data_IF_049794341404
#
_entry.id   IF_049794341404
#
_cell.length_a   1.000
_cell.length_b   1.000
_cell.length_c   1.000
_cell.angle_alpha   90.00
_cell.angle_beta   90.00
_cell.angle_gamma   90.00
#
_symmetry.space_group_name_H-M   'P 1'
#
loop_
_entity.id
_entity.type
_entity.pdbx_description
1 polymer ?
#
# COMPACT_ATOMS: atom_id res chain seq x y z
N UNK A 1 45.31 -12.28 12.89
CA UNK A 1 44.77 -10.77 12.44
C UNK A 1 43.80 -10.42 13.52
N UNK A 2 43.90 -9.32 14.20
CA UNK A 2 43.12 -8.49 15.04
C UNK A 2 41.53 -7.91 14.59
N UNK A 3 41.15 -8.45 13.75
CA UNK A 3 40.16 -7.66 12.67
C UNK A 3 38.70 -8.51 12.96
N UNK A 4 37.99 -7.19 12.95
CA UNK A 4 36.05 -8.01 12.76
C UNK A 4 35.92 -7.56 11.29
N UNK A 5 35.22 -8.72 10.53
CA UNK A 5 34.87 -8.76 9.24
C UNK A 5 34.05 -7.39 8.94
N UNK A 6 34.18 -7.27 7.48
CA UNK A 6 33.45 -6.55 7.05
C UNK A 6 32.33 -6.23 7.14
N UNK A 7 31.06 -5.08 7.53
CA UNK A 7 30.28 -4.98 7.34
C UNK A 7 29.35 -4.86 6.35
N UNK A 8 28.10 -5.26 6.18
CA UNK A 8 27.82 -5.00 4.81
C UNK A 8 26.09 -5.25 5.00
N UNK A 9 25.44 -3.81 4.97
CA UNK A 9 23.99 -3.35 5.67
C UNK A 9 23.61 -3.73 3.94
N UNK A 10 22.27 -4.35 3.87
CA UNK A 10 21.49 -4.08 2.31
C UNK A 10 20.51 -2.79 3.19
N UNK A 11 20.26 -1.89 2.04
CA UNK A 11 19.85 -0.74 2.21
C UNK A 11 20.09 -0.01 3.37
N UNK A 12 21.43 0.28 3.78
CA UNK A 12 21.66 1.00 4.76
C UNK A 12 23.50 1.59 4.36
N UNK A 13 23.88 2.45 5.19
CA UNK A 13 24.87 2.60 5.24
C UNK A 13 25.66 2.56 6.46
N UNK A 14 27.15 2.55 6.38
CA UNK A 14 27.60 2.17 7.19
C UNK A 14 29.49 3.06 7.42
N UNK A 15 29.00 4.32 9.08
CA UNK A 15 29.78 5.02 9.09
C UNK A 15 31.10 4.40 10.17
N UNK A 16 32.07 4.22 9.61
CA UNK A 16 33.05 3.46 10.94
C UNK A 16 34.19 4.75 11.40
N UNK A 17 34.49 5.05 12.62
CA UNK A 17 35.75 5.80 13.26
C UNK A 17 36.69 4.79 13.94
N UNK A 18 37.89 4.55 13.62
CA UNK A 18 38.72 3.61 14.25
C UNK A 18 39.14 4.41 15.35
N UNK A 19 39.62 3.83 16.51
CA UNK A 19 40.36 4.48 17.66
C UNK A 19 41.75 5.03 17.25
N UNK A 20 41.86 6.43 17.48
CA UNK A 20 42.79 7.01 16.77
C UNK A 20 43.67 7.30 15.46
N UNK A 21 42.55 7.37 15.13
CA UNK A 21 42.31 7.40 13.62
C UNK A 21 43.31 6.49 12.59
N UNK A 22 43.39 5.72 13.09
CA UNK A 22 43.76 3.76 12.75
C UNK A 22 43.31 3.81 10.97
N UNK A 23 44.65 3.24 10.64
CA UNK A 23 43.93 2.73 9.01
C UNK A 23 43.12 1.95 8.59
N UNK A 24 42.78 0.81 9.43
CA UNK A 24 41.90 0.07 9.35
C UNK A 24 40.51 0.12 10.13
N UNK A 25 39.33 0.26 9.17
CA UNK A 25 37.44 0.20 10.09
C UNK A 25 37.10 -0.82 10.01
N UNK A 26 38.22 -1.82 10.56
CA UNK A 26 37.47 -2.74 11.34
C UNK A 26 38.20 -3.63 12.80
N UNK A 27 39.24 -2.66 12.79
CA UNK A 27 40.29 -3.14 13.96
C UNK A 27 39.00 -2.79 15.21
N UNK A 28 39.86 -4.02 16.05
CA UNK A 28 39.51 -3.86 17.75
C UNK A 28 38.85 -2.30 18.36
N UNK A 29 37.72 -2.38 19.21
CA UNK A 29 37.33 -1.03 19.28
C UNK A 29 36.88 0.23 18.31
N UNK A 30 36.57 -0.26 16.94
CA UNK A 30 36.30 0.53 15.94
C UNK A 30 34.65 0.61 16.21
N UNK A 31 34.55 1.85 16.08
CA UNK A 31 32.54 2.06 16.13
C UNK A 31 32.23 2.50 14.99
N UNK A 32 31.16 1.70 14.63
CA UNK A 32 30.68 2.40 13.57
C UNK A 32 28.98 2.48 13.43
N UNK A 33 28.75 3.81 13.25
CA UNK A 33 27.15 4.11 12.85
C UNK A 33 25.90 3.15 11.85
N UNK A 34 25.00 3.54 12.18
CA UNK A 34 24.47 2.47 11.34
C UNK A 34 23.26 3.22 10.65
N UNK A 35 23.20 3.83 9.34
CA UNK A 35 21.54 4.50 8.81
C UNK A 35 21.08 3.73 7.89
N UNK A 36 19.84 3.40 7.94
CA UNK A 36 19.36 2.76 6.68
C UNK A 36 18.57 4.38 5.74
N UNK A 37 18.52 3.11 4.83
CA UNK A 37 17.96 4.03 3.73
C UNK A 37 16.60 4.78 3.76
N UNK A 38 16.06 5.88 2.87
CA UNK A 38 14.66 6.44 3.16
C UNK A 38 13.95 5.27 2.91
N UNK A 39 13.03 4.52 3.57
CA UNK A 39 12.02 3.82 3.21
C UNK A 39 12.51 2.05 3.78
N UNK A 40 13.84 2.12 4.93
CA UNK A 40 13.98 1.39 6.03
C UNK A 40 13.93 1.61 7.20
N UNK A 41 13.60 0.91 7.90
CA UNK A 41 14.31 1.04 9.65
C UNK A 41 14.91 0.01 9.78
N UNK A 42 15.92 0.89 11.41
CA UNK A 42 16.98 -0.22 11.56
C UNK A 42 16.11 -0.81 12.62
N UNK A 43 16.68 -2.42 12.13
CA UNK A 43 16.42 -3.80 13.42
C UNK A 43 17.98 -3.92 13.58
N UNK A 44 17.66 -3.50 15.38
CA UNK A 44 19.25 -3.81 16.43
C UNK A 44 19.68 -2.98 16.39
N UNK A 45 21.11 -2.41 16.73
CA UNK A 45 21.69 -1.12 17.39
C UNK A 45 22.62 -0.37 16.16
N UNK A 46 21.81 0.98 16.92
CA UNK A 46 22.76 1.92 16.14
C UNK A 46 23.85 1.99 15.67
N UNK A 47 24.83 1.51 16.75
CA UNK A 47 25.98 1.67 16.75
C UNK A 47 26.46 0.52 17.07
N UNK A 48 27.72 -0.05 15.91
CA UNK A 48 28.30 -1.47 16.39
C UNK A 48 29.60 -0.65 16.97
N UNK A 49 30.50 -2.11 17.86
CA UNK A 49 31.96 -2.06 18.19
C UNK A 49 32.55 -2.70 17.86
N UNK A 50 33.59 -3.25 17.19
CA UNK A 50 34.34 -4.72 16.90
C UNK A 50 35.06 -4.87 18.24
N UNK A 51 34.31 -5.87 19.06
CA UNK A 51 35.20 -6.66 20.29
C UNK A 51 36.46 -7.00 20.19
N UNK A 52 37.11 -7.05 21.54
CA UNK A 52 38.36 -8.20 21.97
C UNK A 52 38.06 -8.93 21.24
N UNK A 53 36.88 -10.59 21.49
CA UNK A 53 36.31 -11.51 20.39
C UNK A 53 36.35 -11.75 18.61
N UNK A 54 36.61 -10.15 18.83
CA UNK A 54 37.18 -10.22 17.05
C UNK A 54 35.11 -10.24 16.54
N UNK A 55 34.48 -10.06 16.99
CA UNK A 55 33.04 -9.83 16.28
C UNK A 55 32.25 -8.52 16.27
N UNK A 56 31.83 -7.75 15.55
CA UNK A 56 30.99 -7.10 16.26
C UNK A 56 29.75 -7.41 17.27
N UNK A 57 29.50 -5.90 18.36
CA UNK A 57 28.97 -6.34 19.26
C UNK A 57 27.23 -6.65 19.01
N UNK A 58 26.82 -6.31 17.71
CA UNK A 58 25.38 -6.61 17.32
C UNK A 58 25.34 -6.69 15.86
N UNK A 59 24.24 -7.28 15.69
CA UNK A 59 23.68 -7.84 13.84
C UNK A 59 22.17 -6.79 13.75
N UNK A 60 23.16 -5.84 12.36
CA UNK A 60 21.65 -4.81 11.95
C UNK A 60 21.08 -5.35 10.96
N UNK A 61 20.11 -5.24 11.01
CA UNK A 61 19.29 -5.23 9.50
C UNK A 61 18.38 -3.87 9.45
N UNK A 62 18.63 -3.26 7.73
CA UNK A 62 17.43 -2.22 7.36
C UNK A 62 16.37 -2.99 7.08
N UNK A 63 15.61 -2.96 7.13
CA UNK A 63 13.67 -3.94 6.91
C UNK A 63 13.19 -2.37 6.78
N UNK A 64 12.33 -3.02 5.21
CA UNK A 64 11.50 -1.80 4.53
C UNK A 64 10.42 -1.85 5.14
N UNK A 65 9.88 -0.79 5.42
CA UNK A 65 8.97 -0.20 6.15
C UNK A 65 7.67 -0.64 5.44
N UNK A 66 6.54 -0.78 6.68
CA UNK A 66 5.59 -1.36 6.02
C UNK A 66 4.29 -0.44 6.47
N UNK A 67 3.28 -0.05 5.82
CA UNK A 67 2.30 0.48 6.05
C UNK A 67 1.31 -0.42 6.78
N UNK A 68 0.15 0.13 7.63
CA UNK A 68 -1.06 -0.90 7.90
C UNK A 68 -1.69 -1.74 7.00
N UNK A 69 -1.78 -3.20 6.78
CA UNK A 69 -2.72 -3.68 5.80
C UNK A 69 -4.08 -3.23 5.53
N UNK A 70 -4.24 -3.33 4.53
CA UNK A 70 -5.56 -2.84 3.96
C UNK A 70 -6.33 -3.96 3.94
N UNK A 71 -7.48 -3.44 4.09
CA UNK A 71 -8.69 -4.55 4.17
C UNK A 71 -9.48 -4.52 2.94
N UNK A 72 -9.58 -5.89 2.54
CA UNK A 72 -10.53 -5.67 1.14
C UNK A 72 -11.65 -5.16 1.69
N UNK A 73 -12.24 -3.80 0.11
CA UNK A 73 -13.78 -3.43 0.44
C UNK A 73 -14.46 -4.34 0.08
N UNK A 74 -15.80 -4.33 0.76
CA UNK A 74 -17.25 -5.05 0.22
C UNK A 74 -17.35 -5.09 -1.06
N UNK A 75 -17.86 -5.54 -1.84
CA UNK A 75 -18.04 -5.64 -3.25
C UNK A 75 -17.46 -4.59 -4.07
N UNK A 76 -16.07 -5.16 -4.11
CA UNK A 76 -14.76 -4.25 -4.98
C UNK A 76 -13.74 -4.87 -4.48
N UNK A 77 -12.62 -4.76 -5.00
CA UNK A 77 -11.22 -4.90 -4.48
C UNK A 77 -10.09 -3.79 -4.57
N UNK A 78 -8.95 -4.65 -4.71
CA UNK A 78 -7.40 -3.47 -4.63
C UNK A 78 -6.31 -4.45 -5.04
N UNK A 79 -5.82 -4.06 -5.98
CA UNK A 79 -4.15 -4.31 -6.47
C UNK A 79 -3.43 -4.23 -5.77
N UNK A 80 -2.37 -4.18 -5.16
CA UNK A 80 -1.23 -3.62 -4.81
C UNK A 80 0.01 -4.17 -5.04
N UNK A 81 1.41 -3.02 -5.94
CA UNK A 81 2.51 -3.86 -6.53
C UNK A 81 3.78 -4.48 -5.63
N UNK A 82 3.44 -4.48 -4.12
CA UNK A 82 4.37 -4.56 -3.02
C UNK A 82 3.65 -4.51 -2.01
N UNK A 83 2.59 -5.36 -1.96
CA UNK A 83 1.56 -5.17 -0.77
C UNK A 83 1.59 -3.69 0.06
N UNK A 84 1.66 -4.14 1.30
CA UNK A 84 2.04 -3.24 2.38
C UNK A 84 3.29 -2.17 2.32
N UNK A 85 4.80 -2.48 1.40
CA UNK A 85 5.42 -2.27 1.78
C UNK A 85 6.11 -0.79 1.19
N UNK A 86 6.51 0.22 1.81
CA UNK A 86 7.40 1.52 1.67
C UNK A 86 7.19 1.48 -0.22
N UNK A 87 6.47 2.78 -0.63
CA UNK A 87 6.25 3.10 -2.26
C UNK A 87 5.83 2.04 -2.98
N UNK A 88 5.15 1.25 -1.96
CA UNK A 88 3.83 0.43 -2.99
C UNK A 88 2.70 1.22 -3.38
N UNK A 89 2.31 0.68 -4.41
CA UNK A 89 0.85 1.91 -4.88
C UNK A 89 0.06 0.15 -4.85
N UNK A 90 -1.23 0.59 -4.90
CA UNK A 90 -2.33 0.38 -4.70
C UNK A 90 -3.74 0.52 -5.51
N UNK A 91 -4.32 0.15 -6.17
CA UNK A 91 -5.34 0.72 -6.86
C UNK A 91 -6.70 -0.06 -6.63
N UNK A 92 -7.19 0.77 -6.20
CA UNK A 92 -8.69 0.60 -5.67
C UNK A 92 -10.08 0.03 -7.13
N UNK A 93 -10.56 -0.85 -6.85
CA UNK A 93 -12.18 -0.73 -7.94
C UNK A 93 -13.03 -1.64 -7.60
N UNK A 94 -14.33 -1.41 -7.45
CA UNK A 94 -15.68 -1.61 -7.26
C UNK A 94 -16.81 -2.54 -8.37
N UNK A 95 -17.04 -3.36 -8.26
CA UNK A 95 -18.02 -4.09 -8.56
C UNK A 95 -19.17 -3.35 -9.48
N UNK A 96 -19.32 -4.12 -10.48
CA UNK A 96 -20.96 -3.34 -11.23
C UNK A 96 -21.87 -3.21 -10.11
N UNK A 97 -22.34 -1.59 -10.24
CA UNK A 97 -23.07 -0.93 -9.78
C UNK A 97 -23.30 -0.22 -8.31
N UNK A 98 -21.86 -0.21 -8.13
CA UNK A 98 -21.20 0.50 -6.69
C UNK A 98 -20.02 1.26 -7.24
N UNK A 99 -19.41 1.88 -6.48
CA UNK A 99 -19.16 3.22 -7.10
C UNK A 99 -17.98 3.61 -5.68
N UNK A 100 -16.55 3.97 -6.09
CA UNK A 100 -15.27 4.37 -4.87
C UNK A 100 -15.71 5.99 -4.34
N UNK A 101 -15.32 5.29 -2.65
CA UNK A 101 -15.96 6.57 -2.28
C UNK A 101 -14.60 6.49 -1.43
N UNK A 102 -13.76 7.96 -1.62
CA UNK A 102 -12.17 8.00 -0.84
C UNK A 102 -11.15 7.80 -2.48
N UNK A 103 -9.74 7.87 -1.83
CA UNK A 103 -9.07 7.74 -3.16
C UNK A 103 -8.86 6.55 -4.17
N UNK A 104 -8.95 6.50 -5.30
CA UNK A 104 -8.97 5.33 -5.96
C UNK A 104 -7.36 4.97 -5.65
N UNK A 105 -6.36 5.44 -5.59
CA UNK A 105 -4.98 5.13 -5.68
C UNK A 105 -4.58 5.47 -4.15
N UNK A 106 -3.69 4.84 -3.14
CA UNK A 106 -3.20 4.86 -2.48
C UNK A 106 -1.34 4.35 -2.10
N UNK A 107 -0.73 5.23 -1.76
CA UNK A 107 0.92 4.75 -1.81
C UNK A 107 1.34 4.87 -0.16
N UNK A 108 2.20 3.69 0.09
CA UNK A 108 2.65 3.14 1.70
C UNK A 108 3.67 4.05 1.17
N UNK A 109 3.81 5.42 2.04
CA UNK A 109 4.77 6.40 2.82
C UNK A 109 5.60 6.17 3.46
N UNK A 110 6.73 7.02 3.70
CA UNK A 110 7.84 6.73 4.81
C UNK A 110 7.65 6.82 6.09
N UNK A 111 6.71 7.22 6.78
CA UNK A 111 6.10 7.58 8.01
C UNK A 111 4.96 6.63 8.31
N UNK A 112 5.38 5.30 7.83
CA UNK A 112 4.46 4.10 7.90
C UNK A 112 2.97 4.44 7.30
N UNK A 113 2.39 4.93 6.87
CA UNK A 113 0.97 5.38 6.41
C UNK A 113 0.80 5.45 5.39
N UNK A 114 -0.17 5.50 4.77
CA UNK A 114 -0.90 5.39 3.25
C UNK A 114 -1.05 6.56 2.85
N UNK A 115 -0.75 7.33 1.44
CA UNK A 115 -0.63 8.90 1.14
C UNK A 115 -2.00 9.70 1.40
N UNK A 116 -3.45 8.58 1.47
CA UNK A 116 -4.53 9.15 1.25
C UNK A 116 -5.84 7.99 2.38
N UNK A 117 -6.79 8.47 2.31
CA UNK A 117 -8.06 7.50 2.60
C UNK A 117 -8.16 6.44 1.68
N UNK A 118 -8.08 5.09 1.87
CA UNK A 118 -8.01 3.63 1.67
C UNK A 118 -9.77 3.72 1.21
N UNK A 119 -10.05 3.43 -0.31
CA UNK A 119 -11.16 3.73 -1.04
C UNK A 119 -12.61 2.62 -0.33
N UNK A 120 -13.53 2.85 -0.25
CA UNK A 120 -14.68 1.92 0.17
C UNK A 120 -15.62 1.45 -1.21
N UNK A 121 -16.21 1.04 -1.25
CA UNK A 121 -17.57 0.58 -2.56
C UNK A 121 -18.81 1.24 -2.16
N UNK A 122 -19.57 1.88 -2.03
CA UNK A 122 -20.79 2.20 -1.83
C UNK A 122 -21.64 2.17 -3.11
N UNK A 123 -22.55 1.31 -2.64
CA UNK A 123 -24.14 1.16 -4.31
C UNK A 123 -24.21 2.80 -4.62
N UNK A 124 -24.34 2.69 -6.04
CA UNK A 124 -24.84 3.58 -6.75
C UNK A 124 -25.87 3.84 -6.43
N UNK A 125 -26.55 5.22 -6.00
CA UNK A 125 -28.17 5.66 -5.74
C UNK A 125 -28.17 5.88 -7.26
N UNK A 126 -29.29 4.42 -7.64
CA UNK A 126 -30.79 4.55 -8.51
C UNK A 126 -31.51 5.67 -8.26
N UNK A 127 -31.38 6.71 -9.54
CA UNK A 127 -32.63 7.63 -9.71
C UNK A 127 -33.84 7.18 -9.38
N UNK A 128 -34.99 7.63 -8.98
CA UNK A 128 -36.43 7.29 -9.09
C UNK A 128 -36.77 7.36 -10.38
N UNK A 129 -36.35 8.03 -11.54
CA UNK A 129 -36.20 7.59 -12.54
C UNK A 129 -35.67 6.58 -13.54
N UNK A 130 -34.06 6.30 -12.88
CA UNK A 130 -33.85 5.28 -13.42
C UNK A 130 -34.87 3.89 -12.76
N UNK A 131 -35.25 3.34 -11.25
CA UNK A 131 -35.75 2.98 -10.92
C UNK A 131 -37.30 2.81 -11.35
N UNK A 132 -37.79 3.67 -12.22
CA UNK A 132 -39.22 3.39 -13.09
C UNK A 132 -38.83 2.65 -14.23
N UNK A 133 -37.78 2.86 -15.26
CA UNK A 133 -37.33 2.42 -16.10
C UNK A 133 -36.99 1.16 -16.00
N UNK A 134 -36.57 0.33 -14.81
CA UNK A 134 -35.54 -0.92 -15.09
C UNK A 134 -37.08 -1.92 -14.39
N UNK A 135 -38.08 -1.25 -14.06
CA UNK A 135 -39.43 -2.05 -13.56
C UNK A 135 -40.02 -2.51 -14.48
N UNK A 136 -40.04 -1.44 -15.68
CA UNK A 136 -40.47 -1.91 -16.94
C UNK A 136 -39.83 -3.03 -17.72
N UNK A 137 -38.55 -3.47 -17.58
CA UNK A 137 -38.14 -4.81 -18.58
C UNK A 137 -37.89 -5.67 -17.75
N UNK A 138 -38.39 -6.22 -15.99
CA UNK A 138 -38.57 -7.19 -15.83
C UNK A 138 -40.16 -8.04 -15.48
N UNK A 139 -41.06 -6.50 -16.65
CA UNK A 139 -42.20 -7.25 -16.75
C UNK A 139 -42.59 -7.30 -18.06
N UNK A 140 -42.21 -8.51 -18.90
CA UNK A 140 -43.01 -8.55 -20.11
C UNK A 140 -44.25 -9.11 -20.25
N UNK A 141 -45.30 -7.98 -20.07
CA UNK A 141 -46.03 -7.93 -20.22
C UNK A 141 -46.08 -7.27 -21.20
N UNK A 142 -46.91 -7.80 -22.87
CA UNK A 142 -47.55 -7.71 -23.65
C UNK A 142 -48.88 -6.83 -23.30
N UNK A 143 -48.97 -5.47 -23.73
CA UNK A 143 -50.20 -4.92 -24.10
C UNK A 143 -50.62 -5.18 -25.82
N UNK A 144 -50.93 -6.59 -26.04
CA UNK A 144 -52.24 -6.80 -26.77
C UNK A 144 -53.36 -6.18 -26.68
N UNK A 145 -54.10 -5.32 -27.16
CA UNK A 145 -55.47 -4.80 -26.92
C UNK A 145 -56.33 -4.68 -25.71
N UNK A 146 -56.15 -2.89 -25.79
CA UNK A 146 -57.75 -2.45 -25.76
C UNK A 146 -57.32 -0.77 -26.21
N UNK A 147 -57.76 -0.27 -27.10
CA UNK A 147 -59.09 -0.31 -27.82
C UNK A 147 -59.19 -0.05 -29.28
N UNK A 148 -60.13 -1.02 -29.88
CA UNK A 148 -60.64 -0.79 -30.86
C UNK A 148 -61.18 0.01 -30.98
N UNK A 149 -61.64 0.88 -32.59
CA UNK A 149 -62.24 1.53 -33.29
C UNK A 149 -63.46 2.44 -32.90
N UNK A 150 -62.44 3.82 -33.43
CA UNK A 150 -63.66 5.00 -33.77
C UNK A 150 -63.80 5.22 -34.94
N UNK A 151 -64.20 4.44 -35.96
CA UNK A 151 -64.41 5.51 -37.62
C UNK A 151 -66.21 5.95 -36.89
N UNK A 152 -66.08 7.25 -37.71
CA UNK A 152 -67.77 7.58 -38.25
C UNK A 152 -67.75 9.23 -38.36
N UNK A 153 -67.24 9.99 -39.09
CA UNK A 153 -68.59 11.07 -39.50
C UNK A 153 -69.11 12.53 -39.62
N UNK A 154 -68.81 13.86 -40.09
CA UNK A 154 -68.99 14.32 -40.10
C UNK A 154 -69.52 15.75 -38.74
N UNK A 155 -69.51 16.98 -39.14
CA UNK A 155 -69.80 17.54 -40.17
C UNK A 155 -68.52 18.71 -40.56
#
# INVERSE_FOLDING_TARGET
TPWCSPIKVKYGDVYCRAPQGGYYKTALGTRCDIRCQKGYELHGSSQLICQSNRRWSDKVICKQKRCPTLAMPANGGFKCVDGAYFNSRCEYYCSPGYTLKGEQTVTCMDNKAWSGRPASCVGKRISPALRRRLLWEEQGVSVQWIFKEASMSRM
#
